data_IF_232816313932
#
_entry.id   IF_232816313932
#
_cell.length_a   1.000
_cell.length_b   1.000
_cell.length_c   1.000
_cell.angle_alpha   90.00
_cell.angle_beta   90.00
_cell.angle_gamma   90.00
#
_symmetry.space_group_name_H-M   'P 1'
#
loop_
_entity.id
_entity.type
_entity.pdbx_description
1 polymer ?
#
# COMPACT_ATOMS: atom_id res chain seq x y z
N UNK A 1 6.82 17.13 -30.83
CA UNK A 1 6.50 17.12 -29.57
C UNK A 1 7.33 17.49 -28.59
N UNK A 2 7.61 18.25 -28.19
CA UNK A 2 8.53 18.14 -26.45
C UNK A 2 8.01 17.24 -25.71
N UNK A 3 9.01 16.41 -25.24
CA UNK A 3 8.45 15.61 -24.58
C UNK A 3 10.00 16.17 -22.84
N UNK A 4 9.58 16.24 -21.83
CA UNK A 4 10.28 16.95 -20.12
C UNK A 4 9.65 15.32 -19.56
N UNK A 5 10.52 14.87 -18.36
CA UNK A 5 10.44 13.83 -18.16
C UNK A 5 9.23 12.65 -18.74
N UNK A 6 9.95 12.36 -19.64
CA UNK A 6 8.79 11.31 -20.10
C UNK A 6 7.56 11.68 -20.53
N UNK A 7 6.85 12.79 -20.13
CA UNK A 7 5.77 13.60 -20.41
C UNK A 7 5.49 14.43 -21.29
N UNK A 8 4.46 14.20 -22.36
CA UNK A 8 4.03 15.29 -23.28
C UNK A 8 3.63 16.87 -22.20
N UNK A 9 2.97 17.58 -23.12
CA UNK A 9 2.55 18.80 -22.66
C UNK A 9 0.75 18.57 -22.06
N UNK A 10 -0.13 17.32 -22.52
CA UNK A 10 -1.15 17.30 -22.30
C UNK A 10 -1.21 16.27 -20.91
N UNK A 11 -0.03 15.61 -21.18
CA UNK A 11 0.10 14.94 -19.85
C UNK A 11 0.58 14.94 -18.44
N UNK A 12 1.88 16.61 -19.16
CA UNK A 12 1.56 17.12 -17.82
C UNK A 12 0.76 18.27 -16.90
N UNK A 13 -0.10 18.73 -18.05
CA UNK A 13 -1.75 19.23 -17.53
C UNK A 13 -2.58 18.18 -17.37
N UNK A 14 -2.46 16.78 -17.38
CA UNK A 14 -3.28 16.23 -16.77
C UNK A 14 -3.07 15.74 -15.20
N UNK A 15 -1.69 15.55 -15.45
CA UNK A 15 -1.17 15.36 -13.87
C UNK A 15 -1.34 16.46 -12.70
N UNK A 16 -0.95 17.55 -13.41
CA UNK A 16 -1.19 19.00 -12.89
C UNK A 16 -2.52 19.40 -11.75
N UNK A 17 -3.73 18.73 -13.19
CA UNK A 17 -5.00 18.68 -12.94
C UNK A 17 -5.00 17.72 -11.81
N UNK A 18 -4.70 16.37 -11.76
CA UNK A 18 -5.53 15.63 -10.94
C UNK A 18 -4.75 16.02 -9.79
N UNK A 19 -3.56 16.23 -9.54
CA UNK A 19 -2.81 16.50 -8.10
C UNK A 19 -4.17 17.86 -7.38
N UNK A 20 -4.00 19.09 -8.66
CA UNK A 20 -4.61 20.38 -7.87
C UNK A 20 -6.26 19.48 -7.35
N UNK A 21 -6.72 18.94 -8.04
CA UNK A 21 -8.21 17.97 -7.81
C UNK A 21 -8.28 17.48 -6.15
N UNK A 22 -7.08 16.99 -5.86
CA UNK A 22 -6.94 15.98 -4.56
C UNK A 22 -6.88 17.25 -2.85
N UNK A 23 -6.25 18.49 -3.54
CA UNK A 23 -6.29 19.68 -2.90
C UNK A 23 -7.58 19.76 -1.87
N UNK A 24 -7.38 20.35 -0.90
CA UNK A 24 -8.36 20.97 -0.07
C UNK A 24 -8.72 22.62 -0.47
N UNK A 25 -10.03 23.36 -0.43
CA UNK A 25 -10.23 24.40 -1.19
C UNK A 25 -9.37 25.39 -0.53
N UNK A 26 -8.95 25.59 0.74
CA UNK A 26 -7.76 26.50 1.14
C UNK A 26 -6.71 25.98 0.20
N UNK A 27 -5.88 24.93 0.21
CA UNK A 27 -4.47 24.34 -0.60
C UNK A 27 -5.38 24.98 -2.10
N UNK A 28 -6.27 24.80 -2.77
CA UNK A 28 -6.43 25.27 -3.89
C UNK A 28 -6.06 26.29 -4.14
N UNK A 29 -6.91 27.49 -3.10
CA UNK A 29 -6.50 29.19 -2.90
C UNK A 29 -5.09 29.50 -3.03
N UNK A 30 -4.42 28.49 -2.08
CA UNK A 30 -3.29 28.93 -1.76
C UNK A 30 -2.26 28.96 -2.92
N UNK A 31 -2.25 27.38 -3.78
CA UNK A 31 -1.77 27.32 -4.50
C UNK A 31 -2.16 28.34 -6.09
N UNK A 32 -2.85 28.91 -6.13
CA UNK A 32 -3.58 30.09 -6.93
C UNK A 32 -3.14 31.42 -6.49
N UNK A 33 -2.65 31.70 -5.31
CA UNK A 33 -2.18 32.59 -5.07
C UNK A 33 -0.91 33.06 -4.82
N UNK A 34 -0.25 31.46 -4.82
CA UNK A 34 1.62 31.14 -5.17
C UNK A 34 1.49 31.26 -6.76
N UNK A 35 1.00 31.40 -8.01
CA UNK A 35 0.57 31.57 -9.51
C UNK A 35 0.15 29.99 -9.94
N UNK A 36 -0.45 29.43 -9.32
CA UNK A 36 -0.62 27.74 -10.31
C UNK A 36 -1.54 28.32 -11.43
N UNK A 37 -1.01 27.98 -12.50
CA UNK A 37 -1.33 28.05 -13.97
C UNK A 37 -1.25 27.02 -14.85
N UNK A 38 -2.03 25.85 -14.74
CA UNK A 38 -2.09 25.35 -15.87
C UNK A 38 -1.94 25.06 -17.78
N UNK A 39 -1.75 25.84 -17.96
CA UNK A 39 -1.41 26.58 -19.74
C UNK A 39 -0.22 26.94 -20.01
N UNK A 40 0.14 26.96 -21.14
CA UNK A 40 1.60 27.51 -21.31
C UNK A 40 3.06 26.16 -20.79
N UNK A 41 3.62 25.62 -22.15
CA UNK A 41 4.75 24.98 -20.96
C UNK A 41 5.45 25.10 -20.06
N UNK A 42 5.58 26.09 -19.59
CA UNK A 42 6.56 26.82 -18.64
C UNK A 42 5.82 26.75 -17.31
N UNK A 43 4.33 27.48 -17.37
CA UNK A 43 3.92 27.96 -16.46
C UNK A 43 3.53 26.12 -15.81
N UNK A 44 2.96 25.30 -17.01
CA UNK A 44 2.51 24.44 -16.35
C UNK A 44 3.77 23.40 -15.75
N UNK A 45 5.36 23.59 -16.04
CA UNK A 45 6.02 23.04 -14.94
C UNK A 45 6.17 24.03 -13.81
N UNK A 46 6.37 25.25 -14.22
CA UNK A 46 6.70 25.77 -12.36
C UNK A 46 4.90 25.45 -11.76
N UNK A 47 4.26 25.04 -12.11
CA UNK A 47 2.87 25.22 -11.28
C UNK A 47 2.86 23.06 -11.24
N UNK A 48 3.68 22.88 -11.34
CA UNK A 48 4.28 21.31 -10.65
C UNK A 48 4.63 21.51 -9.49
N UNK A 49 6.00 22.21 -9.37
CA UNK A 49 6.84 22.94 -8.16
C UNK A 49 6.11 23.70 -7.05
N UNK A 50 5.08 24.24 -7.48
CA UNK A 50 3.88 24.70 -6.41
C UNK A 50 3.11 23.66 -5.92
N UNK A 51 3.02 22.59 -6.77
CA UNK A 51 1.62 21.58 -6.25
C UNK A 51 2.77 20.64 -5.14
N UNK A 52 4.11 20.23 -5.86
CA UNK A 52 4.99 19.40 -4.79
C UNK A 52 4.63 19.69 -3.29
N UNK A 53 4.78 20.51 -2.42
CA UNK A 53 4.43 21.26 -0.96
C UNK A 53 3.26 20.26 -0.54
N UNK A 54 2.30 20.83 -1.46
CA UNK A 54 1.45 20.19 -0.96
C UNK A 54 0.65 18.87 -1.30
N UNK A 55 1.68 18.29 -2.12
CA UNK A 55 1.60 16.59 -2.38
C UNK A 55 2.02 15.90 -1.39
N UNK A 56 3.14 16.44 -1.03
CA UNK A 56 4.37 15.97 0.20
C UNK A 56 3.76 16.03 1.48
N UNK A 57 2.69 16.93 1.58
CA UNK A 57 1.78 16.68 2.79
C UNK A 57 0.89 15.68 2.91
N UNK A 58 0.98 14.67 1.90
CA UNK A 58 0.28 13.50 2.52
C UNK A 58 0.52 12.63 4.14
N UNK A 59 1.70 13.57 4.15
CA UNK A 59 1.99 13.00 5.75
C UNK A 59 1.32 13.62 6.69
N UNK A 60 0.97 14.60 6.41
CA UNK A 60 0.13 15.71 7.69
C UNK A 60 -0.33 15.89 8.10
N UNK A 61 -1.66 15.87 6.28
CA UNK A 61 -2.98 16.69 6.62
C UNK A 61 -4.30 15.00 6.66
N UNK A 62 -4.14 13.83 7.21
CA UNK A 62 -4.62 13.06 7.92
C UNK A 62 -5.01 13.57 9.35
N UNK A 63 -5.97 14.48 9.56
CA UNK A 63 -6.66 14.77 11.05
C UNK A 63 -6.90 13.52 11.44
N UNK A 64 -6.22 12.72 12.11
CA UNK A 64 -6.59 11.53 12.65
C UNK A 64 -7.71 11.78 14.38
N UNK A 65 -8.96 11.34 14.11
CA UNK A 65 -9.72 11.01 15.23
C UNK A 65 -8.76 11.87 16.52
N UNK A 66 -8.02 11.22 17.00
CA UNK A 66 -7.04 11.73 17.76
C UNK A 66 -6.51 12.98 17.98
N UNK A 67 -6.37 13.84 16.47
CA UNK A 67 -5.70 14.85 16.67
C UNK A 67 -7.03 15.76 16.40
N UNK A 68 -8.20 15.48 16.07
CA UNK A 68 -9.23 16.35 16.27
C UNK A 68 -10.05 16.40 17.18
N UNK A 69 -9.70 15.36 18.13
CA UNK A 69 -10.21 15.48 19.85
C UNK A 69 -9.35 16.36 20.47
N UNK A 70 -7.70 16.11 20.56
CA UNK A 70 -6.75 16.45 20.64
C UNK A 70 -6.72 18.43 20.44
N UNK A 71 -7.18 18.71 19.30
CA UNK A 71 -7.42 19.99 18.81
C UNK A 71 -8.24 20.74 19.70
N UNK A 72 -9.35 20.31 19.68
CA UNK A 72 -10.69 20.28 20.62
C UNK A 72 -10.63 20.71 22.42
N UNK A 73 -9.19 20.29 22.81
CA UNK A 73 -8.91 20.56 24.02
C UNK A 73 -9.73 18.52 24.60
N UNK A 74 -9.92 18.05 23.70
CA UNK A 74 -10.79 16.76 24.47
C UNK A 74 -9.79 15.66 24.92
N UNK A 75 -8.66 15.82 25.71
CA UNK A 75 -7.62 15.04 26.08
C UNK A 75 -8.05 13.67 26.00
N UNK A 76 -9.23 13.47 27.17
CA UNK A 76 -9.78 12.23 27.44
C UNK A 76 -10.28 11.68 26.46
N UNK A 77 -10.91 12.21 25.50
CA UNK A 77 -11.57 11.77 24.29
C UNK A 77 -10.57 11.06 23.28
N UNK A 78 -9.50 11.73 23.65
CA UNK A 78 -8.16 11.78 22.63
C UNK A 78 -7.85 10.51 23.19
N UNK A 79 -7.35 10.24 24.39
CA UNK A 79 -6.70 9.20 25.09
C UNK A 79 -7.45 7.37 24.78
N UNK A 80 -8.68 7.93 25.06
CA UNK A 80 -9.88 6.62 24.73
C UNK A 80 -9.92 6.18 23.51
N UNK A 81 -10.05 6.83 22.24
CA UNK A 81 -9.69 6.80 21.32
C UNK A 81 -8.40 6.14 20.42
N UNK A 82 -7.13 6.46 21.01
CA UNK A 82 -6.10 5.50 21.36
C UNK A 82 -6.06 4.40 21.74
N UNK A 83 -7.13 4.17 23.12
CA UNK A 83 -7.00 2.53 23.70
C UNK A 83 -7.77 1.87 22.37
N UNK A 84 -9.07 2.78 22.08
CA UNK A 84 -9.51 1.87 20.68
C UNK A 84 -8.95 1.38 19.79
N UNK A 85 -8.13 2.27 19.29
CA UNK A 85 -7.44 1.63 18.37
C UNK A 85 -6.28 0.39 18.62
N UNK A 86 -5.95 0.93 19.90
CA UNK A 86 -4.76 -0.24 20.37
C UNK A 86 -5.64 -2.03 20.25
N UNK A 87 -6.68 -1.89 21.48
CA UNK A 87 -7.47 -2.64 21.57
C UNK A 87 -8.09 -3.64 20.25
N UNK A 88 -8.36 -3.01 19.19
CA UNK A 88 -8.85 -3.22 17.70
C UNK A 88 -7.30 -3.95 16.70
N UNK A 89 -6.47 -3.35 17.38
CA UNK A 89 -5.06 -3.67 16.41
C UNK A 89 -5.01 -5.09 17.01
N UNK A 90 -5.13 -5.30 18.56
CA UNK A 90 -4.83 -6.76 18.66
C UNK A 90 -5.67 -7.39 18.56
N UNK A 91 -6.96 -7.44 18.48
CA UNK A 91 -8.00 -8.40 17.90
C UNK A 91 -7.46 -8.88 16.49
N UNK A 92 -6.82 -7.66 15.31
CA UNK A 92 -6.41 -8.28 13.89
C UNK A 92 -5.40 -8.78 14.24
N UNK A 93 -4.47 -8.36 14.92
CA UNK A 93 -3.21 -9.13 14.93
C UNK A 93 -3.81 -11.05 15.63
N UNK A 94 -3.98 -11.06 16.40
CA UNK A 94 -4.61 -12.51 16.82
C UNK A 94 -5.48 -13.20 15.92
N UNK A 95 -6.19 -12.71 15.24
CA UNK A 95 -7.02 -13.31 13.56
C UNK A 95 -6.10 -12.76 12.93
N UNK A 96 -4.86 -12.61 12.58
CA UNK A 96 -3.79 -12.40 11.38
C UNK A 96 -3.02 -13.80 11.96
N UNK A 97 -2.57 -13.83 13.05
CA UNK A 97 -2.03 -15.55 13.62
C UNK A 97 -2.64 -16.48 13.37
N UNK A 98 -3.81 -16.80 13.67
CA UNK A 98 -4.75 -17.83 13.85
C UNK A 98 -4.77 -18.28 12.39
N UNK A 99 -5.19 -17.12 10.98
CA UNK A 99 -5.06 -17.81 9.63
C UNK A 99 -3.72 -18.03 9.42
N UNK A 100 -2.01 -17.22 9.98
CA UNK A 100 -0.95 -17.86 9.39
C UNK A 100 -0.50 -19.32 10.40
N UNK A 101 -0.94 -19.97 11.29
CA UNK A 101 -1.16 -21.49 12.20
C UNK A 101 -2.15 -21.93 10.89
N UNK A 102 -3.52 -21.47 10.57
CA UNK A 102 -3.93 -22.51 9.46
C UNK A 102 -3.12 -22.49 8.36
N UNK A 103 -2.39 -21.81 7.81
CA UNK A 103 -1.57 -22.12 6.45
C UNK A 103 -0.38 -22.51 6.65
N UNK A 104 -0.11 -22.18 7.70
CA UNK A 104 1.55 -23.47 8.47
C UNK A 104 0.81 -25.16 8.63
N UNK A 105 0.26 -24.70 9.16
CA UNK A 105 -0.65 -26.58 9.16
C UNK A 105 -1.30 -26.98 7.77
N UNK A 106 -1.97 -26.22 6.65
CA UNK A 106 -1.81 -27.35 5.36
C UNK A 106 -0.80 -26.97 4.49
N UNK A 107 0.23 -26.27 5.32
CA UNK A 107 1.69 -26.82 3.99
C UNK A 107 2.28 -27.94 4.53
N UNK A 108 2.33 -28.06 6.08
CA UNK A 108 2.72 -28.85 6.78
C UNK A 108 2.01 -30.27 5.73
N UNK A 109 0.72 -30.51 5.87
CA UNK A 109 -0.09 -31.91 5.51
C UNK A 109 0.49 -31.73 3.97
N UNK A 110 0.35 -30.59 2.83
CA UNK A 110 1.30 -30.88 1.71
C UNK A 110 2.38 -31.46 1.82
N UNK A 111 2.79 -31.03 2.63
CA UNK A 111 3.93 -31.50 2.63
C UNK A 111 4.53 -33.09 3.08
N UNK A 112 3.86 -33.45 3.99
CA UNK A 112 3.96 -34.95 4.53
C UNK A 112 2.66 -35.79 3.83
N UNK A 113 2.33 -35.14 2.92
CA UNK A 113 1.96 -35.85 1.44
C UNK A 113 2.76 -35.88 0.11
N UNK A 114 3.19 -34.64 -0.18
CA UNK A 114 4.56 -35.10 -0.85
C UNK A 114 5.52 -35.85 -0.64
N UNK A 115 5.75 -35.56 0.79
CA UNK A 115 7.16 -37.04 1.01
C UNK A 115 6.61 -38.48 0.93
N UNK A 116 5.42 -38.72 1.55
CA UNK A 116 4.47 -39.95 1.33
C UNK A 116 4.42 -41.07 -0.19
N UNK A 117 4.47 -39.28 -1.15
CA UNK A 117 4.27 -39.83 -2.83
C UNK A 117 5.37 -40.20 -3.23
N UNK A 118 6.38 -39.29 -3.23
CA UNK A 118 8.07 -39.75 -3.22
C UNK A 118 8.56 -40.99 -2.95
N UNK A 119 8.37 -41.38 -1.78
CA UNK A 119 8.63 -42.85 -1.19
C UNK A 119 8.02 -43.61 -1.93
N UNK A 120 7.14 -43.72 -2.63
CA UNK A 120 6.22 -44.78 -2.98
C UNK A 120 6.61 -44.50 -4.40
N UNK A 121 7.21 -43.70 -4.73
CA UNK A 121 7.39 -43.52 -6.27
C UNK A 121 9.36 -44.21 -6.09
N UNK A 122 9.37 -44.06 -5.07
CA UNK A 122 11.16 -44.46 -4.74
C UNK A 122 11.33 -46.13 -4.91
N UNK A 123 10.43 -46.46 -4.19
CA UNK A 123 10.01 -47.65 -3.54
C UNK A 123 9.46 -48.52 -5.29
N UNK A 124 9.15 -48.04 -6.23
CA UNK A 124 7.95 -48.30 -7.13
C UNK A 124 9.45 -48.50 -8.47
N UNK A 125 10.18 -47.47 -8.18
CA UNK A 125 11.56 -47.59 -9.25
C UNK A 125 12.33 -48.47 -9.38
N UNK A 126 12.74 -49.00 -7.51
CA UNK A 126 13.88 -50.01 -7.46
C UNK A 126 13.03 -51.21 -7.66
N UNK A 127 11.78 -51.65 -7.10
CA UNK A 127 11.06 -52.90 -7.58
C UNK A 127 11.59 -53.35 -9.15
N UNK A 128 11.09 -51.84 -9.91
CA UNK A 128 11.45 -52.02 -11.55
C UNK A 128 12.79 -52.52 -12.00
N UNK A 129 13.97 -51.84 -11.43
CA UNK A 129 15.47 -51.87 -11.88
C UNK A 129 15.09 -52.97 -11.42
N UNK A 130 15.16 -54.11 -9.98
CA UNK A 130 15.13 -55.40 -9.65
C UNK A 130 15.24 -56.52 -10.82
N UNK A 131 13.49 -56.17 -11.72
CA UNK A 131 13.00 -56.71 -12.54
C UNK A 131 13.59 -56.88 -13.24
N UNK A 132 13.93 -56.06 -14.09
CA UNK A 132 15.04 -55.78 -15.17
C UNK A 132 16.17 -56.76 -14.72
N UNK A 133 16.75 -56.28 -14.30
CA UNK A 133 18.04 -57.12 -13.76
C UNK A 133 17.81 -58.87 -13.38
N UNK A 134 16.81 -59.33 -13.40
CA UNK A 134 16.46 -60.34 -13.39
C UNK A 134 16.41 -61.06 -14.67
N UNK A 135 16.10 -60.78 -15.51
CA UNK A 135 16.11 -60.99 -16.87
C UNK A 135 17.30 -61.13 -17.39
#
# INVERSE_FOLDING_TARGET
>A
MKIVQGLNYRQWQQRNTDKFKTLTVAQQKEARTQGFFNRGWDKVQKSWDILIPFVNIVNNNVVTMFDHKLNKGDLIGAIDHSLHETEHIEEVLDQQVDKIDQILQKATDIFKKTKKRFATYETAMEHRYNEQNKT
#
